data_IF_853601424456
#
_entry.id   IF_853601424456
#
_cell.length_a   1.000
_cell.length_b   1.000
_cell.length_c   1.000
_cell.angle_alpha   90.00
_cell.angle_beta   90.00
_cell.angle_gamma   90.00
#
_symmetry.space_group_name_H-M   'P 1'
#
loop_
_entity.id
_entity.type
_entity.pdbx_description
1 polymer ?
#
# COMPACT_ATOMS: atom_id res chain seq x y z
N UNK A 1 -11.55 -1.47 35.64
CA UNK A 1 -12.25 -0.91 34.78
C UNK A 1 -11.44 -1.63 33.70
N UNK A 2 -12.04 -2.84 32.56
CA UNK A 2 -11.47 -2.85 31.17
C UNK A 2 -11.27 -1.69 30.10
N UNK A 3 -10.34 -1.40 29.75
CA UNK A 3 -10.35 -0.64 28.94
C UNK A 3 -9.99 -1.32 27.72
N UNK A 4 -11.18 -1.73 26.95
CA UNK A 4 -11.09 -2.22 25.84
C UNK A 4 -10.14 -1.11 24.81
N UNK A 5 -9.35 -1.32 24.79
CA UNK A 5 -8.23 -0.24 23.44
C UNK A 5 -9.21 -1.13 22.24
N UNK A 6 -9.89 -0.02 21.31
CA UNK A 6 -9.89 -0.41 20.17
C UNK A 6 -8.84 -0.04 19.20
N UNK A 7 -7.64 -0.89 19.67
CA UNK A 7 -6.62 -1.01 18.83
C UNK A 7 -7.30 -0.89 16.92
N UNK A 8 -7.55 0.61 16.32
CA UNK A 8 -7.31 0.59 15.00
C UNK A 8 -6.77 -0.13 14.42
N UNK A 9 -7.08 -1.60 13.67
CA UNK A 9 -6.38 -2.59 12.59
C UNK A 9 -5.58 -2.17 11.58
N UNK A 10 -4.49 -2.53 11.49
CA UNK A 10 -3.53 -2.16 10.64
C UNK A 10 -3.87 -1.50 9.20
N UNK A 11 -2.91 -0.58 8.83
CA UNK A 11 -3.06 0.25 7.61
C UNK A 11 -3.09 -0.89 6.41
N UNK A 12 -2.31 -2.33 6.93
CA UNK A 12 -2.85 -3.08 5.07
C UNK A 12 -3.25 -4.35 5.51
N UNK A 13 -3.86 -4.39 4.44
CA UNK A 13 -5.19 -5.92 4.58
C UNK A 13 -3.89 -7.10 5.17
N UNK A 14 -4.48 -8.08 5.74
CA UNK A 14 -3.31 -9.04 6.32
C UNK A 14 -2.69 -10.06 5.11
N UNK A 15 -3.48 -10.30 4.02
CA UNK A 15 -3.32 -10.90 3.00
C UNK A 15 -2.39 -9.90 2.21
N UNK A 16 -2.71 -9.17 2.29
CA UNK A 16 -1.15 -8.11 1.40
C UNK A 16 -0.61 -8.18 2.27
N UNK A 17 -0.26 -7.75 3.33
CA UNK A 17 1.07 -7.72 4.23
C UNK A 17 1.74 -9.31 4.06
N UNK A 18 1.05 -10.10 4.69
CA UNK A 18 1.79 -11.56 3.81
C UNK A 18 2.34 -12.19 2.79
N UNK A 19 1.44 -11.28 1.83
CA UNK A 19 2.19 -11.75 0.20
C UNK A 19 3.20 -10.40 0.13
N UNK A 20 3.15 -9.05 0.39
CA UNK A 20 4.23 -8.36 0.48
C UNK A 20 5.77 -8.77 1.26
N UNK A 21 5.43 -9.69 2.38
CA UNK A 21 6.64 -10.24 2.57
C UNK A 21 7.27 -11.47 2.48
N UNK A 22 6.07 -12.61 1.33
CA UNK A 22 6.68 -13.51 0.54
C UNK A 22 7.51 -13.11 -0.80
N UNK A 23 7.49 -11.67 -0.72
CA UNK A 23 7.71 -11.40 -2.27
C UNK A 23 9.06 -10.82 -2.07
N UNK A 24 9.75 -11.63 -2.81
CA UNK A 24 11.01 -12.05 -2.89
C UNK A 24 11.84 -11.06 -3.89
N UNK A 25 12.75 -10.49 -3.82
CA UNK A 25 13.65 -10.00 -5.32
C UNK A 25 13.52 -10.76 -6.52
N UNK A 26 13.38 -11.46 -6.55
CA UNK A 26 13.47 -12.52 -7.92
C UNK A 26 11.88 -12.95 -8.59
N UNK A 27 10.76 -11.81 -7.50
CA UNK A 27 9.82 -12.48 -8.70
C UNK A 27 9.64 -10.97 -8.82
N UNK A 28 9.92 -11.03 -10.39
CA UNK A 28 9.81 -9.72 -11.10
C UNK A 28 8.25 -9.17 -10.99
N UNK A 29 7.61 -10.01 -10.52
CA UNK A 29 5.93 -9.55 -10.86
C UNK A 29 5.01 -9.96 -9.21
N UNK A 30 4.50 -9.19 -8.31
CA UNK A 30 3.52 -9.52 -7.29
C UNK A 30 2.97 -10.67 -7.38
N UNK A 31 2.51 -11.26 -7.09
CA UNK A 31 1.45 -13.08 -7.18
C UNK A 31 0.24 -11.97 -7.14
N UNK A 32 -0.62 -12.97 -8.52
CA UNK A 32 -1.92 -12.58 -9.01
C UNK A 32 -2.88 -11.83 -7.36
N UNK A 33 -2.85 -12.87 -6.73
CA UNK A 33 -4.08 -12.51 -5.58
C UNK A 33 -3.97 -11.00 -4.97
N UNK A 34 -2.16 -10.45 -4.81
CA UNK A 34 -2.03 -9.24 -4.65
C UNK A 34 -2.35 -8.31 -5.45
N UNK A 35 -1.89 -8.39 -6.52
CA UNK A 35 -2.31 -7.73 -7.57
C UNK A 35 -4.01 -7.41 -7.66
N UNK A 36 -4.87 -8.35 -7.31
CA UNK A 36 -6.19 -8.19 -7.32
C UNK A 36 -6.56 -7.10 -6.36
N UNK A 37 -5.92 -7.71 -5.30
CA UNK A 37 -5.91 -6.71 -3.78
C UNK A 37 -6.00 -5.66 -4.16
N UNK A 38 -4.20 -5.28 -4.39
CA UNK A 38 -4.07 -3.77 -4.59
C UNK A 38 -4.76 -2.95 -5.55
N UNK A 39 -5.26 -3.25 -6.79
CA UNK A 39 -5.96 -2.96 -7.46
C UNK A 39 -7.26 -2.79 -7.80
N UNK A 40 -7.78 -3.57 -6.63
CA UNK A 40 -9.59 -3.53 -6.04
C UNK A 40 -9.90 -2.58 -4.84
N UNK A 41 -8.41 -1.95 -4.43
CA UNK A 41 -9.04 -0.87 -3.11
C UNK A 41 -9.23 -1.50 -2.17
N UNK A 42 -9.15 -2.79 -2.11
CA UNK A 42 -9.07 -3.66 -0.82
C UNK A 42 -8.35 -3.21 0.45
N UNK A 43 -7.20 -2.64 0.18
CA UNK A 43 -6.32 -1.98 1.53
C UNK A 43 -6.66 -0.13 1.93
N UNK A 44 -7.25 -0.02 2.95
CA UNK A 44 -8.34 1.52 3.21
C UNK A 44 -7.31 2.55 2.91
N UNK A 45 -6.15 2.64 2.70
CA UNK A 45 -5.24 3.66 2.31
C UNK A 45 -4.81 4.21 0.76
N UNK A 46 -4.98 2.83 -0.39
CA UNK A 46 -5.01 2.89 -1.43
C UNK A 46 -6.36 2.84 -2.42
N UNK A 47 -7.81 2.93 -1.42
CA UNK A 47 -8.55 2.57 -2.12
C UNK A 47 -9.24 3.74 -2.63
N UNK A 48 -8.84 5.29 -3.29
CA UNK A 48 -8.81 6.16 -4.15
C UNK A 48 -8.18 6.26 -5.46
N UNK A 49 -7.11 5.55 -5.34
CA UNK A 49 -6.24 5.28 -6.34
C UNK A 49 -6.44 4.50 -6.70
N UNK A 50 -6.62 2.89 -6.54
CA UNK A 50 -7.40 1.56 -6.95
C UNK A 50 -9.13 1.89 -7.42
N UNK A 51 -10.05 2.89 -6.88
CA UNK A 51 -11.00 3.22 -7.99
C UNK A 51 -10.65 3.94 -9.01
N UNK A 52 -9.54 4.99 -9.10
CA UNK A 52 -9.17 6.20 -10.39
C UNK A 52 -9.13 5.18 -11.18
N UNK A 53 -7.92 3.95 -11.23
CA UNK A 53 -7.56 3.58 -11.89
C UNK A 53 -9.00 2.75 -12.91
N UNK A 54 -9.34 2.04 -12.12
CA UNK A 54 -10.82 1.26 -12.39
C UNK A 54 -11.65 1.73 -13.28
N UNK A 55 -11.98 3.28 -12.84
CA UNK A 55 -12.69 4.50 -13.60
C UNK A 55 -11.78 4.45 -15.15
N UNK A 56 -10.19 4.82 -15.27
CA UNK A 56 -9.78 5.05 -16.10
C UNK A 56 -9.83 3.32 -16.60
N UNK A 57 -9.45 2.38 -16.93
CA UNK A 57 -9.45 1.44 -17.30
C UNK A 57 -11.12 0.98 -17.87
N UNK A 58 -12.08 1.42 -17.07
CA UNK A 58 -13.69 1.16 -17.48
C UNK A 58 -13.91 2.52 -19.12
N UNK A 59 -13.12 3.27 -18.74
CA UNK A 59 -13.48 4.26 -20.17
C UNK A 59 -12.26 3.71 -21.85
N UNK A 60 -10.92 3.60 -20.94
CA UNK A 60 -10.11 3.47 -21.94
C UNK A 60 -10.48 2.34 -23.07
N UNK A 61 -10.78 0.81 -21.89
CA UNK A 61 -11.57 -0.01 -22.67
C UNK A 61 -12.88 0.26 -22.90
N UNK A 62 -13.60 0.72 -22.74
CA UNK A 62 -14.94 1.71 -24.03
C UNK A 62 -14.69 2.07 -24.59
N UNK A 63 -13.60 3.18 -24.83
CA UNK A 63 -13.47 3.66 -25.79
C UNK A 63 -12.64 2.76 -27.15
N UNK A 64 -11.64 2.13 -26.98
CA UNK A 64 -10.83 1.11 -27.46
C UNK A 64 -12.36 -0.10 -28.34
N UNK A 65 -13.11 -0.22 -27.31
CA UNK A 65 -14.62 -1.10 -27.88
C UNK A 65 -14.81 -0.43 -28.82
N UNK A 66 -14.84 0.84 -28.99
CA UNK A 66 -16.12 1.26 -30.03
C UNK A 66 -15.33 1.80 -31.25
N UNK A 67 -13.75 2.09 -30.94
CA UNK A 67 -12.79 1.98 -31.83
C UNK A 67 -12.86 0.63 -33.17
N UNK A 68 -12.60 -0.45 -32.38
CA UNK A 68 -12.51 -1.50 -33.22
C UNK A 68 -13.99 -2.20 -33.62
N UNK A 69 -14.75 -1.89 -32.80
CA UNK A 69 -16.38 -2.22 -33.56
C UNK A 69 -16.97 -1.15 -34.14
N UNK A 70 -16.23 0.02 -34.99
CA UNK A 70 -16.47 0.62 -35.94
C UNK A 70 -15.55 0.68 -36.92
N UNK A 71 -14.15 0.21 -36.80
CA UNK A 71 -13.23 -0.11 -37.84
C UNK A 71 -12.71 -1.57 -38.26
N UNK A 72 -13.11 -2.15 -37.55
CA UNK A 72 -12.92 -3.53 -37.68
C UNK A 72 -13.84 -4.35 -36.94
N UNK A 73 -15.06 -4.65 -37.11
CA UNK A 73 -15.91 -4.95 -36.70
C UNK A 73 -16.08 -6.82 -36.43
N UNK A 74 -15.41 -7.59 -37.71
CA UNK A 74 -15.10 -8.63 -37.65
C UNK A 74 -13.82 -9.01 -37.11
N UNK A 75 -12.79 -8.31 -35.94
CA UNK A 75 -11.70 -8.33 -35.28
C UNK A 75 -12.87 -9.32 -33.86
N UNK A 76 -13.64 -9.83 -34.19
CA UNK A 76 -14.29 -10.75 -32.74
C UNK A 76 -13.31 -11.30 -31.69
N UNK A 77 -11.95 -11.58 -31.57
CA UNK A 77 -11.36 -12.13 -30.63
C UNK A 77 -11.02 -10.52 -29.46
N UNK A 78 -10.44 -9.77 -30.54
CA UNK A 78 -10.09 -8.67 -30.12
C UNK A 78 -10.98 -7.81 -29.44
N UNK A 79 -12.26 -7.71 -29.91
CA UNK A 79 -13.09 -7.31 -29.51
C UNK A 79 -13.97 -7.90 -28.08
N UNK A 80 -13.47 -9.02 -28.20
CA UNK A 80 -14.49 -9.92 -26.96
C UNK A 80 -12.76 -9.92 -26.15
N UNK A 81 -11.96 -10.16 -26.11
CA UNK A 81 -10.63 -9.27 -25.27
C UNK A 81 -10.93 -7.97 -24.42
N UNK A 82 -11.21 -7.05 -25.20
CA UNK A 82 -11.74 -5.74 -24.44
C UNK A 82 -12.71 -5.66 -24.13
N UNK A 83 -13.77 -6.50 -24.21
CA UNK A 83 -15.33 -6.34 -23.52
C UNK A 83 -15.07 -7.41 -21.78
N UNK A 84 -14.41 -7.76 -22.25
CA UNK A 84 -14.11 -9.07 -20.72
C UNK A 84 -13.53 -8.22 -19.87
N UNK A 85 -12.28 -7.01 -20.70
CA UNK A 85 -11.87 -6.47 -19.71
C UNK A 85 -12.36 -5.35 -19.62
N UNK A 86 -13.67 -4.79 -19.82
CA UNK A 86 -14.21 -3.76 -20.01
C UNK A 86 -15.04 -3.99 -18.88
N UNK A 87 -15.92 -5.37 -18.47
CA UNK A 87 -17.00 -5.60 -17.94
C UNK A 87 -15.79 -5.85 -16.51
N UNK A 88 -14.69 -6.37 -16.50
CA UNK A 88 -13.93 -6.78 -15.13
C UNK A 88 -13.83 -5.59 -14.59
N UNK A 89 -13.31 -4.12 -14.82
CA UNK A 89 -12.85 -3.13 -15.15
C UNK A 89 -14.35 -2.25 -14.23
N UNK A 90 -15.47 -2.49 -15.32
CA UNK A 90 -16.60 -2.35 -14.57
C UNK A 90 -17.45 -2.45 -13.16
N UNK A 91 -17.21 -3.90 -12.85
CA UNK A 91 -17.42 -4.57 -11.73
C UNK A 91 -16.49 -4.31 -10.70
N UNK A 92 -15.59 -4.34 -10.97
CA UNK A 92 -14.12 -3.57 -10.19
C UNK A 92 -14.88 -1.91 -9.38
N UNK A 93 -15.23 -1.40 -10.71
CA UNK A 93 -15.68 -0.15 -10.44
C UNK A 93 -16.66 0.28 -9.30
N UNK A 94 -17.81 -0.29 -9.83
CA UNK A 94 -19.15 -0.52 -9.07
C UNK A 94 -18.97 -1.43 -7.85
N UNK A 95 -18.29 -2.43 -7.65
CA UNK A 95 -18.81 -3.25 -6.83
C UNK A 95 -17.32 -3.42 -6.00
N UNK A 96 -16.36 -2.31 -6.21
CA UNK A 96 -15.08 -2.19 -4.90
C UNK A 96 -14.17 -2.90 -5.12
N UNK A 97 -14.66 -4.23 -5.69
CA UNK A 97 -13.74 -5.29 -5.42
C UNK A 97 -13.49 -5.92 -7.34
N UNK A 98 -12.12 -6.54 -7.16
CA UNK A 98 -11.49 -7.14 -8.48
C UNK A 98 -10.83 -8.33 -7.60
N UNK A 99 -11.70 -9.64 -8.12
CA UNK A 99 -11.04 -10.63 -7.42
C UNK A 99 -10.14 -11.29 -8.49
N UNK A 100 -9.02 -12.43 -8.29
CA UNK A 100 -8.33 -12.80 -9.22
C UNK A 100 -8.79 -12.91 -10.58
N UNK A 101 -9.78 -13.43 -10.94
CA UNK A 101 -9.98 -13.56 -12.58
C UNK A 101 -10.36 -12.52 -12.88
N UNK A 102 -10.99 -11.29 -11.90
CA UNK A 102 -11.40 -10.10 -12.70
C UNK A 102 -9.68 -9.32 -12.95
N UNK A 103 -8.95 -10.01 -12.30
CA UNK A 103 -7.51 -9.07 -12.33
C UNK A 103 -7.02 -9.96 -13.75
N UNK A 104 -7.11 -10.64 -13.84
CA UNK A 104 -6.88 -12.20 -14.66
C UNK A 104 -7.31 -11.35 -16.60
N UNK A 105 -8.68 -11.64 -16.06
CA UNK A 105 -9.60 -10.65 -17.28
C UNK A 105 -9.55 -9.52 -17.97
N UNK A 106 -8.43 -8.31 -16.67
CA UNK A 106 -8.07 -7.20 -17.34
C UNK A 106 -6.76 -7.03 -17.31
N UNK A 107 -5.52 -7.85 -17.01
CA UNK A 107 -4.05 -8.08 -17.16
C UNK A 107 -4.53 -8.00 -18.47
N UNK A 108 -4.58 -8.88 -19.58
CA UNK A 108 -4.25 -8.00 -21.42
C UNK A 108 -4.39 -6.51 -21.38
N UNK A 109 -5.82 -5.82 -21.01
CA UNK A 109 -5.51 -4.63 -20.79
C UNK A 109 -4.52 -3.95 -20.04
N UNK A 110 -4.08 -4.39 -19.14
CA UNK A 110 -3.06 -3.58 -18.35
C UNK A 110 -1.76 -3.58 -19.07
N UNK A 111 -1.62 -5.04 -19.77
CA UNK A 111 -0.11 -5.61 -21.09
C UNK A 111 0.05 -4.84 -22.03
N UNK A 112 -0.96 -3.95 -22.76
CA UNK A 112 -1.08 -3.92 -23.78
C UNK A 112 -1.05 -4.98 -25.04
N UNK A 113 -1.70 -6.38 -24.22
CA UNK A 113 -1.58 -7.32 -25.14
C UNK A 113 -2.96 -7.93 -25.61
N UNK A 114 -3.00 -7.66 -26.86
CA UNK A 114 -4.66 -7.98 -27.65
C UNK A 114 -4.17 -8.91 -28.69
N UNK A 115 -5.49 -9.82 -29.49
CA UNK A 115 -5.40 -10.16 -30.44
C UNK A 115 -5.34 -9.71 -31.72
N UNK A 116 -4.58 -9.74 -32.67
CA UNK A 116 -4.43 -9.31 -34.06
C UNK A 116 -5.78 -8.62 -34.30
N UNK A 117 -5.44 -7.52 -35.05
CA UNK A 117 -6.71 -6.85 -35.83
C UNK A 117 -6.91 -7.83 -37.17
N UNK A 118 -8.25 -8.22 -37.55
CA UNK A 118 -8.65 -8.99 -38.86
C UNK A 118 -7.61 -8.27 -40.01
N UNK A 119 -7.41 -9.02 -41.39
CA UNK A 119 -6.48 -8.51 -41.87
C UNK A 119 -7.30 -7.60 -43.06
N UNK A 120 -8.80 -7.53 -43.76
CA UNK A 120 -9.59 -7.19 -44.59
C UNK A 120 -9.20 -5.34 -44.22
N UNK A 121 -8.51 -5.14 -43.27
CA UNK A 121 -8.91 -3.42 -43.38
C UNK A 121 -6.86 -2.62 -44.42
N UNK A 122 -7.54 -2.17 -44.94
CA UNK A 122 -5.82 -1.06 -45.45
C UNK A 122 -5.09 -1.10 -44.54
N UNK A 123 -3.95 -1.38 -44.84
CA UNK A 123 -2.48 -1.19 -44.30
C UNK A 123 -2.48 -0.07 -43.08
N UNK A 124 -2.79 1.62 -43.69
CA UNK A 124 -2.71 2.58 -43.03
C UNK A 124 -3.92 2.53 -41.90
N UNK A 125 -5.12 2.36 -42.18
CA UNK A 125 -6.28 1.96 -41.20
C UNK A 125 -6.17 1.48 -40.47
N UNK A 126 -5.11 -0.05 -41.13
CA UNK A 126 -4.99 -1.01 -39.87
C UNK A 126 -4.02 -0.43 -38.74
N UNK A 127 -2.81 0.42 -39.31
CA UNK A 127 -2.10 1.07 -38.44
C UNK A 127 -2.54 2.09 -37.31
N UNK A 128 -3.46 2.95 -38.09
CA UNK A 128 -3.95 3.95 -37.37
C UNK A 128 -4.95 3.46 -36.11
N UNK A 129 -5.93 2.59 -36.40
CA UNK A 129 -6.92 1.79 -35.46
C UNK A 129 -5.63 1.20 -34.46
N UNK A 130 -4.84 0.79 -34.77
CA UNK A 130 -3.54 -0.14 -33.92
C UNK A 130 -3.21 0.63 -33.34
N UNK A 131 -2.32 1.52 -33.51
CA UNK A 131 -2.03 2.79 -32.85
C UNK A 131 -2.73 3.89 -31.57
N UNK A 132 -4.07 3.82 -32.18
CA UNK A 132 -5.11 4.41 -31.80
C UNK A 132 -5.93 3.62 -30.16
N UNK A 133 -5.68 2.13 -30.49
CA UNK A 133 -6.09 1.16 -29.28
C UNK A 133 -4.84 0.74 -28.24
N UNK A 134 -3.66 0.97 -29.03
CA UNK A 134 -2.31 1.14 -27.91
C UNK A 134 -1.94 2.22 -27.03
N UNK A 135 -2.39 3.19 -27.68
CA UNK A 135 -2.23 4.93 -26.77
C UNK A 135 -3.26 4.14 -25.45
N UNK A 136 -4.24 3.72 -25.96
CA UNK A 136 -5.72 3.33 -25.13
C UNK A 136 -5.17 2.54 -23.76
N UNK A 137 -4.68 1.33 -24.14
CA UNK A 137 -4.18 0.61 -23.04
C UNK A 137 -3.03 1.20 -22.49
N UNK A 138 -1.68 1.86 -23.15
CA UNK A 138 -0.97 2.78 -21.87
C UNK A 138 -1.36 3.71 -21.27
N UNK A 139 -2.72 4.08 -21.29
CA UNK A 139 -3.17 4.96 -20.40
C UNK A 139 -3.58 3.87 -19.07
N UNK A 140 -4.47 2.59 -19.55
CA UNK A 140 -5.17 1.61 -18.52
C UNK A 140 -3.12 1.42 -17.92
N UNK A 141 -2.21 0.92 -18.42
CA UNK A 141 -0.97 0.50 -17.73
C UNK A 141 -0.49 1.07 -16.83
N UNK A 142 -0.34 3.05 -17.15
CA UNK A 142 0.29 4.00 -16.63
C UNK A 142 -0.89 4.28 -14.98
N UNK A 143 -1.91 3.99 -15.35
CA UNK A 143 -2.61 4.41 -13.91
C UNK A 143 -2.72 3.10 -12.94
N UNK A 144 -2.34 1.74 -13.49
CA UNK A 144 -2.46 0.41 -12.87
C UNK A 144 -0.74 0.54 -12.30
N UNK A 145 -0.08 1.08 -13.23
CA UNK A 145 1.44 1.25 -12.27
C UNK A 145 1.45 2.08 -11.00
N UNK A 146 0.92 3.42 -11.43
CA UNK A 146 0.58 4.57 -10.21
C UNK A 146 -0.17 3.83 -9.44
N UNK A 147 -1.14 3.19 -9.24
CA UNK A 147 -1.81 2.87 -8.10
C UNK A 147 -1.16 1.34 -7.74
N UNK A 148 -0.43 0.74 -8.20
CA UNK A 148 0.97 -0.40 -7.41
C UNK A 148 1.73 0.49 -6.53
N UNK A 149 2.65 1.56 -7.37
CA UNK A 149 3.13 2.56 -6.36
C UNK A 149 2.89 3.38 -5.46
N UNK A 150 1.67 3.86 -5.47
CA UNK A 150 0.58 4.57 -4.40
C UNK A 150 0.88 3.25 -3.00
N UNK A 151 0.67 2.14 -3.55
CA UNK A 151 0.37 1.73 -2.49
C UNK A 151 1.80 1.09 -2.11
N UNK A 152 2.73 0.89 -2.68
CA UNK A 152 4.44 0.43 -2.09
C UNK A 152 4.68 1.55 -1.34
N UNK A 153 4.14 3.24 -1.86
CA UNK A 153 4.87 4.24 -0.33
C UNK A 153 3.96 3.87 0.39
N UNK A 154 2.51 3.74 0.58
CA UNK A 154 2.12 3.54 1.90
C UNK A 154 2.43 2.38 2.70
N UNK A 155 2.98 1.51 2.04
CA UNK A 155 3.27 0.20 2.51
C UNK A 155 4.27 0.33 3.49
N UNK A 156 5.50 1.19 2.97
CA UNK A 156 6.72 1.38 3.57
C UNK A 156 6.54 2.85 4.32
N UNK A 157 5.50 3.86 4.33
CA UNK A 157 5.07 4.64 5.71
C UNK A 157 4.51 3.98 6.74
N UNK A 158 3.78 2.20 6.44
CA UNK A 158 3.05 1.45 7.68
C UNK A 158 3.98 1.15 8.22
N UNK A 159 4.96 0.58 7.50
CA UNK A 159 6.31 -0.39 7.61
C UNK A 159 7.33 0.58 8.84
N UNK A 160 7.41 1.90 8.58
CA UNK A 160 8.55 2.61 9.28
C UNK A 160 7.65 3.48 10.10
N UNK A 161 6.27 3.20 10.38
CA UNK A 161 5.26 3.30 11.65
C UNK A 161 5.60 2.31 12.91
N UNK A 162 5.41 0.96 12.26
CA UNK A 162 5.65 -0.09 13.02
C UNK A 162 6.81 -0.32 13.70
N UNK A 163 8.12 0.14 12.54
CA UNK A 163 9.68 0.05 13.36
C UNK A 163 9.96 1.19 14.60
N UNK A 164 9.18 2.13 14.13
CA UNK A 164 9.08 3.66 15.52
C UNK A 164 8.25 3.04 16.90
N UNK A 165 7.25 2.52 16.37
CA UNK A 165 6.42 1.64 17.80
C UNK A 165 7.09 0.82 18.42
N UNK A 166 7.56 -0.06 17.58
CA UNK A 166 8.68 -1.34 18.56
C UNK A 166 10.11 -0.52 19.24
N UNK A 167 10.48 0.16 18.41
CA UNK A 167 11.76 1.81 19.47
C UNK A 167 11.07 1.76 20.62
N UNK A 168 10.19 2.47 20.62
CA UNK A 168 9.04 3.15 21.58
C UNK A 168 8.95 2.21 22.54
N UNK A 169 8.47 1.24 22.09
CA UNK A 169 7.93 0.25 23.14
C UNK A 169 9.25 -0.50 23.90
N UNK A 170 10.42 -0.57 23.07
CA UNK A 170 11.77 -0.96 23.96
C UNK A 170 12.27 -0.03 24.66
N UNK A 171 12.15 1.51 24.02
CA UNK A 171 12.35 2.32 25.12
C UNK A 171 11.65 1.95 26.90
N UNK A 172 10.63 1.85 26.08
CA UNK A 172 9.97 1.92 27.48
C UNK A 172 10.35 0.44 28.46
N UNK A 173 9.83 -0.66 27.79
CA UNK A 173 10.77 -1.58 28.19
C UNK A 173 12.13 -1.37 29.45
N UNK A 174 12.84 -0.86 28.42
CA UNK A 174 14.10 -0.36 28.94
C UNK A 174 13.94 0.70 30.62
N UNK A 175 13.13 1.69 30.48
CA UNK A 175 12.57 2.35 31.56
C UNK A 175 12.06 1.71 32.76
N UNK A 176 11.70 0.71 32.74
CA UNK A 176 10.24 0.12 33.32
C UNK A 176 10.94 -1.16 33.78
N UNK A 177 12.25 -1.29 33.81
CA UNK A 177 13.46 -2.64 33.95
C UNK A 177 13.93 -2.69 35.02
N UNK A 178 13.76 -1.54 35.99
CA UNK A 178 14.37 -0.58 37.03
C UNK A 178 15.80 -1.48 36.83
N UNK A 179 16.75 -1.12 37.78
CA UNK A 179 18.08 -1.43 37.73
C UNK A 179 18.06 -2.68 38.55
N UNK A 180 18.66 -3.74 37.65
CA UNK A 180 18.57 -5.05 38.40
C UNK A 180 19.19 -4.90 39.36
N UNK A 181 19.30 -5.26 40.37
CA UNK A 181 20.43 -5.46 41.23
C UNK A 181 21.06 -6.42 41.35
N UNK A 182 22.39 -6.11 40.66
CA UNK A 182 23.20 -7.10 40.76
C UNK A 182 23.56 -7.81 41.93
N UNK A 183 23.18 -8.37 42.37
CA UNK A 183 23.43 -9.07 43.67
C UNK A 183 24.94 -9.89 43.71
N UNK A 184 26.44 -8.99 44.20
CA UNK A 184 27.15 -9.69 44.67
C UNK A 184 27.20 -9.20 45.53
N UNK A 185 27.03 -10.70 46.34
CA UNK A 185 27.04 -11.09 47.41
C UNK A 185 28.02 -11.07 48.16
N UNK A 186 29.02 -10.42 48.62
CA UNK A 186 29.82 -10.65 48.87
C UNK A 186 30.36 -9.76 50.55
N UNK A 187 30.57 -10.49 51.72
CA UNK A 187 30.25 -10.07 52.77
C UNK A 187 31.54 -9.35 52.90
N UNK A 188 31.59 -7.97 53.61
CA UNK A 188 32.37 -7.51 55.16
C UNK A 188 31.65 -6.90 55.99
N UNK A 189 32.06 -7.47 57.38
CA UNK A 189 31.47 -6.53 58.28
C UNK A 189 31.77 -5.33 58.73
N UNK A 190 31.16 -4.31 59.17
CA UNK A 190 31.31 -3.66 59.72
C UNK A 190 30.47 -2.39 60.31
N UNK A 191 30.37 -2.11 61.12
CA UNK A 191 28.68 -1.51 61.70
C UNK A 191 29.27 0.07 61.78
N UNK A 192 28.20 0.99 61.26
CA UNK A 192 28.06 2.15 62.31
C UNK A 192 26.87 2.82 62.00
N UNK A 193 26.14 3.57 63.13
CA UNK A 193 25.10 4.23 63.16
C UNK A 193 24.42 4.95 62.03
N UNK A 194 23.39 4.72 61.88
CA UNK A 194 22.49 6.03 61.24
C UNK A 194 22.62 7.32 61.46
N UNK A 195 23.32 8.37 60.70
CA UNK A 195 23.54 9.82 60.68
C UNK A 195 23.72 9.89 59.80
N UNK A 196 23.60 9.71 58.23
CA UNK A 196 23.77 10.54 56.84
C UNK A 196 22.74 10.24 55.52
N UNK A 197 21.95 11.14 56.53
CA UNK A 197 20.48 11.40 55.27
C UNK A 197 20.42 12.86 55.46
N UNK A 198 21.68 13.68 55.38
CA UNK A 198 20.98 15.03 55.42
C UNK A 198 22.45 16.07 55.17
N UNK A 199 23.13 15.41 53.82
CA UNK A 199 23.67 16.63 53.28
C UNK A 199 23.15 17.03 51.59
N UNK A 200 23.49 17.55 50.84
CA UNK A 200 23.12 17.51 49.52
C UNK A 200 21.72 17.93 49.68
N UNK A 201 20.83 19.15 49.98
CA UNK A 201 19.78 20.20 49.49
C UNK A 201 20.00 21.75 50.23
N UNK A 202 21.08 21.59 49.85
CA UNK A 202 21.74 23.75 50.25
C UNK A 202 23.04 23.98 49.16
N UNK A 203 22.06 24.04 47.44
CA UNK A 203 23.28 24.27 46.69
C UNK A 203 22.43 25.16 45.98
N UNK A 204 21.92 25.84 45.02
CA UNK A 204 21.15 26.15 43.61
C UNK A 204 20.00 26.61 44.59
N UNK A 205 19.37 27.02 44.89
CA UNK A 205 18.33 28.60 45.09
C UNK A 205 18.93 29.89 45.42
N UNK A 206 19.37 30.68 44.52
CA UNK A 206 20.05 31.96 44.45
C UNK A 206 20.23 32.52 42.97
N UNK A 207 19.90 33.10 42.12
CA UNK A 207 18.73 34.33 42.59
C UNK A 207 18.56 34.91 41.28
N UNK A 208 17.32 35.00 40.82
CA UNK A 208 16.92 35.83 40.00
C UNK A 208 15.36 36.43 39.63
N UNK A 209 14.92 36.97 41.03
CA UNK A 209 13.66 37.84 40.82
C UNK A 209 13.46 39.12 39.64
N UNK A 210 12.89 38.88 38.53
CA UNK A 210 12.08 40.52 37.60
C UNK A 210 10.42 40.00 37.56
N UNK A 211 10.44 40.25 38.04
CA UNK A 211 8.65 40.34 38.03
C UNK A 211 7.81 40.99 36.82
N UNK A 212 7.10 40.83 35.71
CA UNK A 212 5.90 41.23 34.99
C UNK A 212 5.12 42.61 36.14
N UNK A 213 5.33 43.87 35.15
CA UNK A 213 4.44 45.05 35.67
C UNK A 213 3.49 44.93 34.14
N UNK A 214 2.39 44.89 34.60
CA UNK A 214 0.95 45.18 33.74
C UNK A 214 0.80 46.01 32.26
#
# INVERSE_FOLDING_TARGET
MHVRTNIKRDPLCPIVRKAAQQWTEEDENPPRATMAHLLSGACPGNREQARWFLRVARAQTGTAISKVAQAAPDSKDTLKTLRIAHVAALKGSRYRALDEDGYDALAPAVGGVLPALVDDLPEKSRRDLGAGVTRNLQVVAEAATGAVQRWIQLNDEATARIMKREEHIEWLRKLFAGPTASGTNEGHDGGSSGRERRRWAESEVGETDDAPST
#
